data_IF_682803828212
#
_entry.id   IF_682803828212
#
_cell.length_a   1.000
_cell.length_b   1.000
_cell.length_c   1.000
_cell.angle_alpha   90.00
_cell.angle_beta   90.00
_cell.angle_gamma   90.00
#
_symmetry.space_group_name_H-M   'P 1'
#
loop_
_entity.id
_entity.type
_entity.pdbx_description
1 polymer ?
#
# COMPACT_ATOMS: atom_id res chain seq x y z
N UNK A 1 8.39 -0.57 -1.81
CA UNK A 1 7.51 -1.40 -1.88
C UNK A 1 7.66 -2.52 -0.43
N UNK A 2 6.80 -2.79 0.12
CA UNK A 2 7.02 -3.02 2.01
C UNK A 2 6.99 -4.54 1.32
N UNK A 3 6.01 -4.98 1.12
CA UNK A 3 6.14 -6.54 1.00
C UNK A 3 5.64 -6.80 -0.46
N UNK A 4 5.86 -8.50 -1.19
CA UNK A 4 6.19 -8.60 -2.62
C UNK A 4 6.63 -7.57 -3.35
N UNK A 5 7.97 -7.28 -3.04
CA UNK A 5 8.63 -6.39 -3.85
C UNK A 5 8.78 -7.26 -4.97
N UNK A 6 8.41 -6.50 -6.03
CA UNK A 6 7.99 -6.50 -7.84
C UNK A 6 9.78 -6.51 -8.12
N UNK A 7 10.61 -7.16 -8.90
CA UNK A 7 10.22 -8.85 -9.12
C UNK A 7 10.91 -9.63 -8.26
N UNK A 8 11.34 -9.36 -7.03
CA UNK A 8 12.39 -10.27 -6.03
C UNK A 8 11.45 -11.21 -5.15
N UNK A 9 9.91 -10.99 -4.79
CA UNK A 9 9.26 -10.87 -4.08
C UNK A 9 9.26 -10.85 -2.59
N UNK A 10 10.71 -10.32 -2.12
CA UNK A 10 11.27 -9.88 -1.22
C UNK A 10 10.26 -8.69 -0.29
N UNK A 11 9.97 -9.04 0.99
CA UNK A 11 9.31 -8.12 2.16
C UNK A 11 10.51 -7.80 3.48
N UNK A 12 10.09 -6.62 3.42
CA UNK A 12 11.08 -5.27 4.66
C UNK A 12 10.34 -6.27 6.30
N UNK A 13 11.78 -6.73 6.29
CA UNK A 13 11.46 -7.29 7.60
C UNK A 13 11.94 -6.04 8.51
N UNK A 14 11.52 -6.27 10.10
CA UNK A 14 11.76 -5.16 11.13
C UNK A 14 12.83 -4.99 11.38
N UNK A 15 14.14 -5.53 11.02
CA UNK A 15 15.34 -5.09 11.81
C UNK A 15 16.01 -4.39 10.10
N UNK A 16 15.56 -4.74 8.93
CA UNK A 16 15.66 -3.99 8.15
C UNK A 16 15.17 -2.69 7.43
N UNK A 17 14.29 -2.80 8.14
CA UNK A 17 13.01 -1.65 8.78
C UNK A 17 13.75 -0.61 9.45
N UNK A 18 14.15 -0.92 10.59
CA UNK A 18 15.31 -0.18 11.59
C UNK A 18 16.34 0.21 11.05
N UNK A 19 17.34 -0.52 10.27
CA UNK A 19 17.80 -0.07 9.27
C UNK A 19 18.46 1.29 8.37
N UNK A 20 16.68 1.12 7.84
CA UNK A 20 16.52 2.14 6.71
C UNK A 20 15.77 3.39 7.21
N UNK A 21 15.03 3.35 8.07
CA UNK A 21 15.02 4.86 9.24
C UNK A 21 16.39 5.40 9.52
N UNK A 22 16.99 4.52 10.09
CA UNK A 22 18.47 5.24 10.34
C UNK A 22 19.41 5.65 9.15
N UNK A 23 19.40 5.18 7.94
CA UNK A 23 20.03 5.86 6.71
C UNK A 23 18.81 6.79 5.94
N UNK A 24 17.72 6.66 5.97
CA UNK A 24 16.60 7.74 5.71
C UNK A 24 16.53 9.15 6.78
N UNK A 25 16.93 8.98 7.87
CA UNK A 25 16.72 10.32 8.56
C UNK A 25 18.43 10.71 8.55
N UNK A 26 19.43 10.74 7.97
CA UNK A 26 20.19 11.15 7.35
C UNK A 26 19.98 12.10 6.00
N UNK A 27 18.52 12.04 5.23
CA UNK A 27 18.78 12.44 4.29
C UNK A 27 17.34 13.16 4.04
N UNK A 28 16.77 13.88 4.97
CA UNK A 28 15.90 14.53 5.35
C UNK A 28 14.99 15.35 4.25
N UNK A 29 15.66 15.70 2.78
CA UNK A 29 15.21 15.93 1.58
C UNK A 29 14.81 14.68 0.90
N UNK A 30 14.78 13.72 0.96
CA UNK A 30 13.99 12.46 0.27
C UNK A 30 12.77 12.37 0.24
N UNK A 31 12.39 12.52 -0.55
CA UNK A 31 10.68 11.88 -0.69
C UNK A 31 10.44 10.35 -0.66
N UNK A 32 10.05 9.71 0.54
CA UNK A 32 9.93 8.49 0.98
C UNK A 32 8.62 8.07 0.20
N UNK A 33 8.21 7.07 -0.65
CA UNK A 33 6.85 6.67 -1.18
C UNK A 33 6.94 5.34 -0.79
N UNK A 34 5.94 4.69 0.28
CA UNK A 34 5.47 2.84 0.48
C UNK A 34 4.67 2.85 -0.27
N UNK A 35 4.62 1.56 -0.72
CA UNK A 35 3.84 1.08 -1.74
C UNK A 35 3.20 -0.46 -0.80
N UNK A 36 2.32 -0.79 -0.23
CA UNK A 36 2.17 -1.77 0.14
C UNK A 36 0.77 -2.56 -0.78
N UNK A 37 1.08 -2.36 -1.59
CA UNK A 37 0.19 -3.54 -2.81
C UNK A 37 0.44 -4.63 -2.39
N UNK A 38 0.82 -5.72 -1.47
CA UNK A 38 0.57 -6.53 -0.89
C UNK A 38 0.25 -6.98 0.10
N UNK A 39 -0.73 -5.82 0.38
CA UNK A 39 -1.98 -5.85 1.47
C UNK A 39 -2.95 -6.62 0.91
N UNK A 40 -3.34 -7.69 2.09
CA UNK A 40 -4.32 -8.78 2.03
C UNK A 40 -4.08 -9.71 1.04
N UNK A 41 -2.55 -10.01 0.52
CA UNK A 41 -1.96 -11.45 -0.55
C UNK A 41 -1.11 -11.79 0.25
N UNK A 42 -0.46 -10.35 1.13
CA UNK A 42 0.97 -11.39 1.98
C UNK A 42 0.66 -11.20 3.62
N UNK A 43 0.77 -12.59 3.98
CA UNK A 43 0.71 -12.67 5.52
C UNK A 43 1.96 -12.54 6.32
N UNK A 44 3.16 -11.86 5.73
CA UNK A 44 4.01 -11.27 6.61
C UNK A 44 3.31 -10.29 7.29
N UNK A 45 4.08 -9.70 8.23
CA UNK A 45 3.60 -7.98 9.39
C UNK A 45 4.09 -7.03 8.31
N UNK A 46 3.64 -6.04 8.46
CA UNK A 46 4.06 -4.81 7.64
C UNK A 46 4.98 -3.90 8.49
N UNK A 47 6.16 -3.71 7.75
CA UNK A 47 6.88 -2.75 8.89
C UNK A 47 7.42 -1.33 8.61
N UNK A 48 6.06 -0.18 8.41
CA UNK A 48 6.65 0.67 7.74
C UNK A 48 7.24 1.72 8.04
N UNK A 49 8.02 2.40 7.12
CA UNK A 49 8.95 3.50 6.58
C UNK A 49 8.54 4.95 7.01
N UNK A 50 7.25 5.31 6.76
CA UNK A 50 6.40 6.33 6.46
C UNK A 50 6.54 7.35 7.98
N UNK A 51 6.44 8.33 7.86
CA UNK A 51 7.54 9.74 9.02
C UNK A 51 8.63 9.00 9.40
N UNK A 52 9.37 8.46 8.95
CA UNK A 52 11.43 8.44 8.46
C UNK A 52 11.59 9.40 8.08
N UNK A 53 11.02 10.29 7.11
CA UNK A 53 11.17 11.71 6.37
C UNK A 53 9.94 12.44 6.57
N UNK A 54 10.55 14.18 6.74
CA UNK A 54 9.76 15.19 6.37
C UNK A 54 8.38 14.86 5.68
N UNK A 55 8.90 14.50 4.24
CA UNK A 55 7.84 14.28 3.01
C UNK A 55 7.83 12.60 2.77
N UNK A 56 6.82 12.17 3.24
CA UNK A 56 6.79 10.57 2.30
C UNK A 56 4.60 10.70 2.47
N UNK A 57 4.25 9.31 1.33
CA UNK A 57 3.60 8.79 0.99
C UNK A 57 3.37 7.70 1.64
N UNK A 58 2.07 6.89 1.63
CA UNK A 58 2.17 5.42 2.15
C UNK A 58 0.81 4.65 1.16
N UNK A 59 0.81 4.27 0.18
CA UNK A 59 -0.26 3.94 -0.67
C UNK A 59 -0.81 2.06 -0.29
N UNK A 60 -1.74 1.80 -0.29
CA UNK A 60 -2.91 0.93 -0.79
C UNK A 60 -3.84 0.66 -1.62
N UNK A 61 -3.38 -0.80 -2.67
CA UNK A 61 -4.46 -0.76 -3.45
C UNK A 61 -5.02 -1.76 -3.14
N UNK A 62 -6.98 -2.11 -4.00
CA UNK A 62 -7.69 -2.87 -3.87
C UNK A 62 -7.19 -4.29 -4.78
N UNK A 63 -6.67 -3.52 -5.59
CA UNK A 63 -6.65 -4.73 -7.06
C UNK A 63 -6.04 -6.39 -6.45
N UNK A 64 -5.41 -6.05 -5.27
CA UNK A 64 -4.70 -7.81 -5.43
C UNK A 64 -5.42 -8.73 -4.39
N UNK A 65 -6.58 -8.26 -3.35
CA UNK A 65 -7.41 -8.18 -2.48
C UNK A 65 -8.36 -8.70 -3.48
N UNK A 66 -9.02 -7.68 -3.96
CA UNK A 66 -10.91 -7.50 -4.09
C UNK A 66 -10.65 -7.69 -5.82
N UNK A 67 -9.77 -7.24 -6.82
CA UNK A 67 -9.79 -7.33 -7.96
C UNK A 67 -8.96 -6.09 -8.33
N UNK A 68 -8.54 -5.87 -9.79
CA UNK A 68 -7.94 -4.80 -10.68
C UNK A 68 -9.08 -4.24 -11.23
N UNK A 69 -10.50 -4.58 -10.97
CA UNK A 69 -11.57 -3.75 -11.40
C UNK A 69 -12.38 -2.83 -10.96
N UNK A 70 -11.52 -2.86 -9.45
CA UNK A 70 -12.36 -1.81 -8.93
C UNK A 70 -11.30 -0.55 -8.71
N UNK A 71 -10.35 -0.52 -9.78
CA UNK A 71 -9.44 0.63 -10.28
C UNK A 71 -9.36 1.85 -8.74
N UNK A 72 -8.80 1.05 -7.64
CA UNK A 72 -9.28 2.00 -6.31
C UNK A 72 -8.35 1.44 -5.26
N UNK A 73 -7.20 2.88 -5.58
CA UNK A 73 -6.40 2.83 -4.06
C UNK A 73 -6.26 3.73 -2.96
N UNK A 74 -6.49 3.48 -1.63
CA UNK A 74 -6.19 4.86 -0.92
C UNK A 74 -4.77 4.95 -0.29
N UNK A 75 -4.21 6.40 -0.08
CA UNK A 75 -3.08 6.52 0.51
C UNK A 75 -3.24 7.74 1.60
N UNK A 76 -2.09 7.74 2.71
CA UNK A 76 -1.74 8.55 3.28
C UNK A 76 -0.14 9.04 2.99
N UNK A 77 -0.13 10.04 3.99
CA UNK A 77 1.17 11.22 4.19
C UNK A 77 1.05 12.63 4.58
N UNK A 78 2.29 12.86 4.56
CA UNK A 78 2.49 14.42 5.01
C UNK A 78 1.71 15.01 4.58
N UNK A 79 1.31 16.07 5.36
CA UNK A 79 0.22 17.31 4.36
C UNK A 79 0.28 17.96 2.92
N UNK A 80 1.70 17.92 3.35
CA UNK A 80 2.39 18.58 2.29
C UNK A 80 2.01 17.82 0.80
N UNK A 81 2.67 16.62 1.17
CA UNK A 81 2.68 15.59 -0.33
C UNK A 81 1.13 14.92 -0.55
N UNK A 82 0.43 15.14 0.57
CA UNK A 82 -1.36 14.68 0.20
C UNK A 82 -1.86 15.65 -0.56
N UNK A 83 -1.82 17.37 -0.06
CA UNK A 83 -2.42 18.36 -1.22
C UNK A 83 -1.52 18.81 -2.25
N UNK A 84 -0.28 18.57 -2.59
CA UNK A 84 0.18 18.11 -3.57
C UNK A 84 -0.60 16.94 -4.45
N UNK A 85 -0.26 15.90 -4.16
CA UNK A 85 -1.46 14.90 -4.96
C UNK A 85 -3.07 15.50 -5.01
N UNK A 86 -3.58 15.68 -4.28
CA UNK A 86 -5.00 15.56 -5.09
C UNK A 86 -5.44 17.13 -5.05
N UNK A 87 -4.23 18.08 -5.37
CA UNK A 87 -3.85 19.22 -6.49
C UNK A 87 -4.09 18.78 -7.42
N UNK A 88 -3.10 17.59 -7.82
CA UNK A 88 -2.91 17.40 -9.54
C UNK A 88 -4.13 16.24 -9.80
N UNK A 89 -4.56 15.47 -8.55
CA UNK A 89 -5.84 14.83 -9.11
C UNK A 89 -7.16 15.96 -9.93
N UNK A 90 -7.06 16.65 -8.91
CA UNK A 90 -8.07 17.67 -9.54
C UNK A 90 -8.16 17.92 -10.78
N UNK A 91 -6.97 18.10 -11.27
CA UNK A 91 -6.29 19.40 -12.30
C UNK A 91 -6.43 17.92 -13.54
N UNK A 92 -6.43 16.61 -13.68
CA UNK A 92 -6.45 15.48 -13.87
C UNK A 92 -7.75 14.62 -13.89
N UNK A 93 -7.55 13.34 -13.14
CA UNK A 93 -8.59 12.50 -13.43
C UNK A 93 -9.72 12.99 -12.20
N UNK A 94 -9.53 14.27 -11.62
CA UNK A 94 -10.94 14.56 -11.22
C UNK A 94 -10.67 14.09 -9.63
N UNK A 95 -11.73 12.85 -9.59
CA UNK A 95 -11.96 11.65 -8.47
C UNK A 95 -11.85 9.88 -8.97
N UNK A 96 -11.68 8.99 -7.99
CA UNK A 96 -12.08 7.91 -8.25
C UNK A 96 -13.78 7.94 -8.63
N UNK A 97 -14.26 6.77 -9.04
CA UNK A 97 -15.63 6.66 -9.54
C UNK A 97 -16.13 6.86 -8.28
N UNK A 98 -17.36 7.26 -7.97
CA UNK A 98 -18.49 7.27 -6.43
C UNK A 98 -18.96 5.75 -6.39
N UNK A 99 -19.21 5.09 -7.29
CA UNK A 99 -19.81 4.09 -7.56
C UNK A 99 -18.61 2.95 -6.91
N UNK A 100 -17.49 2.96 -7.14
CA UNK A 100 -16.20 1.88 -7.14
C UNK A 100 -15.60 2.58 -5.69
N UNK A 101 -15.79 3.59 -5.54
CA UNK A 101 -15.61 4.20 -4.14
C UNK A 101 -16.74 3.66 -2.53
N UNK A 102 -18.02 3.73 -3.31
CA UNK A 102 -18.68 3.11 -2.22
C UNK A 102 -19.29 1.53 -2.30
N UNK A 103 -18.44 0.98 -3.92
CA UNK A 103 -19.05 -0.81 -3.51
C UNK A 103 -17.39 -1.43 -2.88
N UNK A 104 -16.33 -0.72 -2.92
CA UNK A 104 -15.22 -0.97 -1.97
C UNK A 104 -15.57 -0.71 -0.06
N UNK A 105 -16.50 0.26 -0.28
CA UNK A 105 -16.94 0.66 1.46
C UNK A 105 -17.77 -0.65 1.89
N UNK A 106 -18.56 -0.61 0.92
CA UNK A 106 -19.74 -1.63 1.61
C UNK A 106 -18.75 -3.36 1.36
N UNK A 107 -17.97 -3.59 0.32
CA UNK A 107 -16.91 -4.98 0.60
C UNK A 107 -16.22 -4.69 1.71
N UNK A 108 -15.83 -3.81 2.17
CA UNK A 108 -15.07 -3.56 3.77
C UNK A 108 -15.67 -3.71 4.64
N UNK A 109 -17.10 -3.52 4.83
CA UNK A 109 -17.91 -3.49 5.58
C UNK A 109 -18.88 -4.37 5.91
N UNK A 110 -18.96 -5.35 4.65
CA UNK A 110 -19.80 -6.45 4.97
C UNK A 110 -18.77 -7.20 5.38
N UNK A 111 -17.64 -7.36 5.07
CA UNK A 111 -16.34 -8.52 5.25
C UNK A 111 -16.41 -9.58 3.91
N UNK A 112 -17.58 -8.74 3.20
CA UNK A 112 -17.17 -9.79 1.72
C UNK A 112 -16.09 -10.79 1.71
N UNK A 113 -14.58 -10.07 1.58
CA UNK A 113 -13.50 -10.71 1.40
C UNK A 113 -12.33 -10.82 2.51
N UNK A 114 -12.38 -12.40 2.90
CA UNK A 114 -11.51 -12.37 4.09
C UNK A 114 -10.32 -12.22 3.55
N UNK A 115 -9.26 -11.39 3.90
CA UNK A 115 -8.21 -11.09 3.57
C UNK A 115 -7.01 -12.54 3.57
N UNK A 116 -7.41 -12.72 5.13
CA UNK A 116 -6.87 -14.14 5.60
C UNK A 116 -6.74 -15.13 4.83
N UNK A 117 -8.07 -15.72 3.95
CA UNK A 117 -8.08 -16.77 3.23
C UNK A 117 -7.85 -16.56 1.94
N UNK A 118 -7.71 -15.18 1.39
CA UNK A 118 -6.48 -14.88 0.53
C UNK A 118 -5.38 -15.11 0.37
N UNK A 119 -5.29 -14.44 1.67
CA UNK A 119 -3.35 -14.31 1.73
C UNK A 119 -2.70 -15.69 1.59
N UNK A 120 -3.63 -16.96 2.60
CA UNK A 120 -3.55 -18.30 2.45
C UNK A 120 -3.44 -18.67 1.44
N UNK A 121 -4.45 -18.81 -0.05
CA UNK A 121 -4.48 -19.00 -0.93
C UNK A 121 -3.33 -18.85 -2.11
N UNK A 122 -2.90 -17.45 -1.67
CA UNK A 122 -1.48 -17.11 -2.40
C UNK A 122 -0.18 -17.83 -1.38
N UNK A 123 -0.27 -18.06 -0.60
CA UNK A 123 0.54 -18.45 0.00
C UNK A 123 0.92 -20.49 -0.43
N UNK A 124 -0.24 -21.19 -0.47
CA UNK A 124 -0.12 -22.38 -0.97
C UNK A 124 -0.26 -22.34 -2.61
N UNK A 125 -0.32 -21.59 -3.30
CA UNK A 125 0.59 -21.41 -4.66
C UNK A 125 2.26 -21.43 -4.84
N UNK A 126 2.35 -20.70 -3.84
CA UNK A 126 3.59 -19.82 -3.67
C UNK A 126 4.79 -21.54 -3.22
N UNK A 127 4.37 -22.04 -2.29
CA UNK A 127 4.72 -23.52 -1.77
C UNK A 127 4.91 -25.02 -2.74
N UNK A 128 4.06 -24.06 -3.63
CA UNK A 128 4.00 -25.24 -4.80
C UNK A 128 4.44 -24.82 -6.21
N UNK A 129 5.19 -23.80 -6.09
CA UNK A 129 6.35 -23.65 -6.97
C UNK A 129 8.17 -23.79 -7.14
#
# INVERSE_FOLDING_TARGET
TDRAQNPTGAAVSAARAAELRAVLARHPRTLLIEDDHGHGIVSLPLHPLAGSVPHWAFVRSTAKAYGPDLRLAVFTGDALTTDRVRGRQRLGPGWVSHLLQHTVTELWRSGAVDPAAVARSYGARREAL
#
